data_IF_110162317018
#
_entry.id   IF_110162317018
#
_cell.length_a   1.000
_cell.length_b   1.000
_cell.length_c   1.000
_cell.angle_alpha   90.00
_cell.angle_beta   90.00
_cell.angle_gamma   90.00
#
_symmetry.space_group_name_H-M   'P 1'
#
loop_
_entity.id
_entity.type
_entity.pdbx_description
1 polymer ?
#
# COMPACT_ATOMS: atom_id res chain seq x y z
N UNK A 1 -21.74 13.25 -10.51
CA UNK A 1 -21.11 11.63 -10.16
C UNK A 1 -20.66 10.85 -11.15
N UNK A 2 -19.76 11.56 -12.15
CA UNK A 2 -19.28 10.38 -13.60
C UNK A 2 -18.01 10.00 -12.57
N UNK A 3 -16.87 10.81 -12.07
CA UNK A 3 -15.39 10.72 -11.75
C UNK A 3 -15.17 9.16 -11.43
N UNK A 4 -16.45 8.52 -10.27
CA UNK A 4 -16.01 7.16 -9.81
C UNK A 4 -16.31 5.93 -10.65
N UNK A 5 -17.40 6.36 -11.60
CA UNK A 5 -17.61 5.22 -12.88
C UNK A 5 -16.43 4.95 -13.66
N UNK A 6 -15.29 5.77 -13.50
CA UNK A 6 -13.78 5.74 -14.51
C UNK A 6 -13.01 5.10 -13.91
N UNK A 7 -12.96 4.59 -12.58
CA UNK A 7 -12.19 3.89 -11.51
C UNK A 7 -12.55 2.07 -12.09
N UNK A 8 -11.84 1.65 -12.87
CA UNK A 8 -12.34 0.07 -13.24
C UNK A 8 -11.10 -0.63 -12.05
N UNK A 9 -11.62 -1.73 -11.72
CA UNK A 9 -11.12 -2.13 -10.48
C UNK A 9 -10.16 -3.74 -11.41
N UNK A 10 -10.36 -3.54 -12.37
CA UNK A 10 -9.33 -4.39 -13.55
C UNK A 10 -8.62 -4.06 -13.37
N UNK A 11 -8.03 -2.64 -13.54
CA UNK A 11 -6.40 -2.16 -13.90
C UNK A 11 -5.60 -2.39 -12.15
N UNK A 12 -6.50 -2.37 -11.34
CA UNK A 12 -5.60 -2.92 -10.15
C UNK A 12 -4.94 -4.55 -10.19
N UNK A 13 -6.00 -5.14 -10.19
CA UNK A 13 -5.45 -6.52 -11.06
C UNK A 13 -4.43 -6.65 -12.10
N UNK A 14 -4.55 -5.97 -12.84
CA UNK A 14 -3.63 -5.62 -14.31
C UNK A 14 -2.46 -5.03 -13.49
N UNK A 15 -2.32 -3.97 -12.60
CA UNK A 15 -1.36 -3.41 -11.70
C UNK A 15 -0.70 -4.28 -10.90
N UNK A 16 -1.10 -5.54 -10.58
CA UNK A 16 -0.88 -6.47 -9.88
C UNK A 16 -1.09 -6.70 -8.16
N UNK A 17 -1.99 -5.75 -7.91
CA UNK A 17 -2.93 -5.91 -6.78
C UNK A 17 -3.46 -7.14 -6.72
N UNK A 18 -3.82 -7.97 -6.01
CA UNK A 18 -4.48 -9.23 -5.69
C UNK A 18 -5.15 -9.49 -4.49
N UNK A 19 -5.77 -8.16 -4.20
CA UNK A 19 -7.05 -8.47 -3.11
C UNK A 19 -8.39 -8.67 -3.85
N UNK A 20 -8.47 -9.90 -2.68
CA UNK A 20 -9.94 -10.62 -3.13
C UNK A 20 -11.17 -10.58 -2.54
N UNK A 21 -11.38 -9.23 -2.78
CA UNK A 21 -12.77 -8.53 -2.47
C UNK A 21 -14.00 -8.77 -2.04
N UNK A 22 -14.19 -8.95 -1.17
CA UNK A 22 -15.91 -9.46 -0.49
C UNK A 22 -17.27 -8.79 -1.06
N UNK A 23 -16.98 -7.54 -0.80
CA UNK A 23 -17.57 -6.06 -1.17
C UNK A 23 -18.04 -5.74 -2.31
N UNK A 24 -18.89 -5.54 -2.94
CA UNK A 24 -18.97 -5.05 -3.92
C UNK A 24 -18.61 -3.26 -4.43
N UNK A 25 -18.58 -2.63 -5.67
CA UNK A 25 -17.38 -1.58 -6.22
C UNK A 25 -17.25 -0.50 -5.48
N UNK A 26 -19.03 -0.17 -5.33
CA UNK A 26 -19.41 1.33 -4.62
C UNK A 26 -19.06 1.35 -3.07
N UNK A 27 -19.42 0.11 -2.23
CA UNK A 27 -18.47 -0.63 -0.87
C UNK A 27 -17.08 0.23 -0.86
N UNK A 28 -16.27 -0.55 -1.56
CA UNK A 28 -14.95 -0.40 -1.94
C UNK A 28 -14.19 0.95 -2.04
N UNK A 29 -15.27 1.76 -3.09
CA UNK A 29 -14.88 3.18 -3.28
C UNK A 29 -15.18 4.12 -2.22
N UNK A 30 -16.44 3.82 -1.32
CA UNK A 30 -16.54 4.12 0.05
C UNK A 30 -15.24 4.33 0.95
N UNK A 31 -14.80 3.03 1.19
CA UNK A 31 -13.65 2.67 1.84
C UNK A 31 -12.62 3.67 1.36
N UNK A 32 -12.09 3.35 -0.07
CA UNK A 32 -10.87 4.36 -0.25
C UNK A 32 -11.48 5.45 -0.64
N UNK A 33 -12.44 6.22 -0.11
CA UNK A 33 -12.83 7.21 -0.67
C UNK A 33 -11.82 8.44 -0.37
N UNK A 34 -11.26 8.88 0.51
CA UNK A 34 -9.85 9.83 0.70
C UNK A 34 -8.93 9.79 -0.08
N UNK A 35 -8.59 8.48 -0.97
CA UNK A 35 -8.12 8.11 -2.84
C UNK A 35 -8.72 8.98 -4.18
N UNK A 36 -10.07 9.31 -3.82
CA UNK A 36 -10.92 9.25 -4.71
C UNK A 36 -10.93 10.88 -4.42
N UNK A 37 -11.00 11.35 -2.87
CA UNK A 37 -10.83 12.94 -2.88
C UNK A 37 -9.90 13.57 -3.20
N UNK A 38 -8.77 12.67 -2.88
CA UNK A 38 -7.04 13.23 -3.35
C UNK A 38 -7.23 13.59 -4.97
N UNK A 39 -7.58 12.40 -5.83
CA UNK A 39 -7.87 12.38 -6.90
C UNK A 39 -8.35 13.55 -7.46
N UNK A 40 -9.82 14.07 -6.75
CA UNK A 40 -10.49 15.07 -7.35
C UNK A 40 -9.66 16.25 -7.46
N UNK A 41 -9.24 16.42 -6.23
CA UNK A 41 -7.84 17.76 -5.63
C UNK A 41 -6.93 18.36 -6.96
N UNK A 42 -6.23 17.01 -6.97
CA UNK A 42 -5.25 17.27 -8.64
C UNK A 42 -5.83 16.83 -9.56
N UNK A 43 -7.17 17.29 -9.36
CA UNK A 43 -7.73 17.73 -11.22
C UNK A 43 -8.24 18.87 -11.04
N UNK A 44 -8.23 19.83 -10.02
CA UNK A 44 -9.10 21.35 -10.23
C UNK A 44 -7.57 22.44 -10.53
N UNK A 45 -8.38 23.43 -11.60
CA UNK A 45 -7.81 24.46 -11.56
C UNK A 45 -8.86 25.33 -11.42
N UNK A 46 -8.04 26.83 -10.84
CA UNK A 46 -8.94 27.50 -10.47
C UNK A 46 -9.11 28.65 -11.38
N UNK A 47 -10.30 29.07 -12.52
CA UNK A 47 -9.80 29.98 -13.15
C UNK A 47 -9.57 31.45 -13.44
N UNK A 48 -9.84 31.67 -11.95
CA UNK A 48 -9.10 33.32 -11.81
C UNK A 48 -8.21 33.54 -10.76
N UNK A 49 -7.76 32.12 -10.06
CA UNK A 49 -7.20 31.86 -8.69
C UNK A 49 -5.57 31.97 -9.17
N UNK A 50 -5.27 31.93 -8.20
CA UNK A 50 -3.29 31.66 -8.51
C UNK A 50 -2.99 30.56 -8.41
N UNK A 51 -3.82 29.43 -7.87
CA UNK A 51 -3.34 27.82 -7.69
C UNK A 51 -4.00 27.12 -8.78
N UNK A 52 -3.08 26.15 -9.43
CA UNK A 52 -3.02 24.88 -10.59
C UNK A 52 -3.14 23.97 -9.80
N UNK A 53 -4.07 23.14 -9.15
CA UNK A 53 -3.82 21.67 -8.35
C UNK A 53 -3.33 21.12 -9.78
N UNK A 54 -3.70 20.70 -11.06
CA UNK A 54 -3.10 19.87 -12.01
C UNK A 54 -1.77 19.79 -11.92
N UNK A 55 -0.97 21.27 -12.17
CA UNK A 55 0.40 21.99 -12.24
C UNK A 55 1.43 21.19 -11.50
N UNK A 56 0.60 21.56 -10.07
CA UNK A 56 1.76 21.23 -8.77
C UNK A 56 1.24 19.49 -8.55
N UNK A 57 0.26 19.20 -9.15
CA UNK A 57 0.37 17.48 -8.93
C UNK A 57 1.50 17.15 -9.94
N UNK A 58 1.40 17.50 -11.31
CA UNK A 58 2.47 16.88 -12.32
C UNK A 58 3.72 17.78 -11.54
N UNK A 59 4.16 18.33 -11.00
CA UNK A 59 5.67 19.14 -11.25
C UNK A 59 5.95 19.12 -9.92
N UNK A 60 5.49 18.89 -8.60
CA UNK A 60 5.87 19.01 -7.40
C UNK A 60 5.83 18.07 -6.27
N UNK A 61 5.01 17.16 -6.45
CA UNK A 61 4.92 16.14 -6.30
C UNK A 61 5.76 14.79 -6.09
N UNK A 62 5.99 14.60 -5.14
CA UNK A 62 7.37 13.14 -5.43
C UNK A 62 6.12 11.73 -5.35
N UNK A 63 5.92 11.44 -6.49
CA UNK A 63 5.20 9.99 -6.51
C UNK A 63 6.30 9.02 -6.69
N UNK A 64 6.21 7.57 -5.94
CA UNK A 64 6.80 6.23 -6.01
C UNK A 64 5.48 5.57 -6.35
N UNK A 65 6.01 4.37 -7.24
CA UNK A 65 5.54 3.18 -7.38
C UNK A 65 4.86 2.36 -5.95
N UNK A 66 3.72 2.17 -5.65
CA UNK A 66 3.32 2.25 -4.14
C UNK A 66 3.34 0.76 -3.70
N UNK A 67 2.66 -0.45 -4.70
CA UNK A 67 3.25 -1.75 -4.66
C UNK A 67 4.26 -2.31 -4.50
N UNK A 68 5.68 -2.15 -5.20
CA UNK A 68 7.37 -2.42 -4.58
C UNK A 68 7.52 -1.76 -3.18
N UNK A 69 7.28 -0.55 -2.75
CA UNK A 69 7.76 0.43 -1.85
C UNK A 69 6.19 0.08 -0.49
N UNK A 70 5.21 0.22 -0.73
CA UNK A 70 3.75 -0.52 0.43
C UNK A 70 3.11 -1.75 0.51
N UNK A 71 3.76 -2.70 -0.65
CA UNK A 71 3.64 -3.84 -0.12
C UNK A 71 4.42 -5.04 -0.56
N UNK A 72 5.90 -4.83 -0.27
CA UNK A 72 6.76 -5.83 -0.66
C UNK A 72 6.71 -7.17 -0.32
N UNK A 73 6.04 -7.15 1.20
CA UNK A 73 6.00 -8.33 1.00
C UNK A 73 5.02 -9.18 0.51
N UNK A 74 3.52 -8.77 0.15
CA UNK A 74 2.68 -9.31 -0.28
C UNK A 74 3.00 -9.88 -2.02
N UNK A 75 4.13 -8.82 -2.33
CA UNK A 75 4.49 -8.87 -3.90
C UNK A 75 5.96 -10.27 -3.65
N UNK A 76 6.06 -10.53 -2.49
CA UNK A 76 7.37 -11.58 -2.47
C UNK A 76 6.37 -12.77 -2.07
N UNK A 77 5.52 -12.70 -1.48
CA UNK A 77 4.89 -14.16 -1.11
C UNK A 77 3.76 -14.52 -1.31
N UNK A 78 2.47 -13.47 -0.63
CA UNK A 78 1.75 -13.35 -1.17
C UNK A 78 0.73 -12.30 -0.79
N UNK A 79 -0.15 -11.98 -1.24
CA UNK A 79 -1.75 -10.65 -0.26
C UNK A 79 -2.55 -12.19 0.93
N UNK A 80 -2.13 -13.08 0.85
CA UNK A 80 -2.67 -13.44 2.24
C UNK A 80 -2.14 -13.48 3.81
N UNK A 81 -2.27 -12.99 4.75
CA UNK A 81 -2.66 -11.93 5.40
C UNK A 81 -2.22 -13.49 6.49
N UNK A 82 -2.05 -14.47 6.11
CA UNK A 82 -1.06 -15.76 7.33
C UNK A 82 0.03 -16.05 6.78
N UNK A 83 0.23 -15.66 5.68
CA UNK A 83 1.15 -15.87 5.09
C UNK A 83 2.52 -15.06 5.31
N UNK A 84 1.90 -13.50 5.72
CA UNK A 84 2.61 -12.54 6.12
C UNK A 84 2.79 -12.87 7.33
N UNK A 85 1.85 -13.25 8.38
CA UNK A 85 1.61 -13.70 9.62
C UNK A 85 3.00 -14.40 10.07
N UNK A 86 3.01 -15.50 9.48
CA UNK A 86 3.80 -16.19 9.82
C UNK A 86 5.66 -15.80 9.44
N UNK A 87 5.71 -14.83 8.69
CA UNK A 87 7.46 -14.11 8.57
C UNK A 87 7.30 -13.58 9.64
N UNK A 88 6.35 -12.86 10.12
CA UNK A 88 6.57 -12.32 11.87
C UNK A 88 6.68 -13.31 12.81
N UNK A 89 6.62 -14.42 12.91
CA UNK A 89 6.40 -15.69 13.99
C UNK A 89 7.52 -16.71 13.76
N UNK A 90 8.08 -16.63 12.26
CA UNK A 90 9.36 -17.01 12.18
C UNK A 90 10.71 -16.93 12.63
N UNK A 91 11.56 -17.73 13.66
CA UNK A 91 12.66 -17.85 13.78
C UNK A 91 13.68 -17.25 12.86
N UNK A 92 14.52 -16.30 13.24
CA UNK A 92 15.88 -16.14 12.49
C UNK A 92 16.82 -17.21 12.85
N UNK A 93 16.71 -18.27 13.42
CA UNK A 93 17.53 -19.58 13.42
C UNK A 93 16.97 -20.75 12.94
N UNK A 94 15.92 -20.42 12.86
CA UNK A 94 15.14 -22.12 12.25
C UNK A 94 16.37 -22.84 11.02
N UNK A 95 15.81 -23.89 10.72
CA UNK A 95 16.28 -24.53 9.75
C UNK A 95 16.05 -23.90 8.14
N UNK A 96 17.57 -23.86 7.72
CA UNK A 96 17.52 -22.66 6.51
C UNK A 96 16.81 -23.99 5.08
N UNK A 97 17.08 -25.20 5.58
CA UNK A 97 16.10 -25.93 4.25
C UNK A 97 14.76 -26.00 4.38
N UNK A 98 13.95 -25.01 5.45
CA UNK A 98 12.41 -25.35 5.35
C UNK A 98 11.78 -24.01 4.52
N UNK A 99 11.11 -24.62 3.65
CA UNK A 99 10.46 -23.81 2.89
C UNK A 99 9.59 -22.92 2.95
N UNK A 100 9.26 -22.74 4.26
CA UNK A 100 8.58 -21.44 5.30
C UNK A 100 9.38 -20.31 5.50
N UNK A 101 10.35 -21.04 6.39
CA UNK A 101 12.17 -20.37 6.61
C UNK A 101 12.50 -19.54 5.84
N UNK A 102 12.99 -19.90 4.17
CA UNK A 102 13.25 -19.50 3.16
C UNK A 102 12.47 -18.50 2.57
N UNK A 103 11.07 -18.43 2.75
CA UNK A 103 9.90 -17.73 2.61
C UNK A 103 9.97 -16.70 2.97
N UNK A 104 9.96 -16.90 4.59
CA UNK A 104 10.29 -15.54 5.48
C UNK A 104 11.04 -14.42 5.30
N UNK A 105 12.61 -15.33 5.13
CA UNK A 105 13.84 -14.64 4.95
C UNK A 105 13.92 -13.90 4.34
N UNK A 106 13.00 -14.36 2.66
CA UNK A 106 13.06 -13.72 1.65
C UNK A 106 12.30 -12.29 1.84
N UNK A 107 10.75 -12.79 2.17
CA UNK A 107 10.19 -10.83 2.50
C UNK A 107 10.55 -10.58 3.81
N UNK A 108 11.10 -11.00 4.80
CA UNK A 108 11.63 -9.75 5.40
C UNK A 108 12.52 -9.12 5.08
N UNK A 109 13.40 -9.82 3.90
CA UNK A 109 15.11 -8.71 3.45
C UNK A 109 14.30 -8.23 2.31
N UNK A 110 13.43 -8.39 1.64
CA UNK A 110 12.51 -7.82 0.46
C UNK A 110 12.26 -6.24 1.23
N UNK A 111 11.97 -6.29 2.26
CA UNK A 111 10.72 -5.05 3.11
C UNK A 111 12.03 -4.50 3.54
N UNK A 112 13.26 -4.93 4.04
CA UNK A 112 14.09 -4.24 4.86
C UNK A 112 14.93 -3.31 3.22
N UNK A 113 15.37 -4.13 2.52
CA UNK A 113 16.11 -3.73 1.35
C UNK A 113 15.77 -3.13 0.50
N UNK A 114 14.60 -3.22 -0.05
CA UNK A 114 14.18 -2.89 -1.10
C UNK A 114 12.51 -2.17 -1.07
N UNK A 115 12.21 -1.58 -0.09
CA UNK A 115 10.75 -1.06 0.78
C UNK A 115 11.49 0.30 1.17
N UNK A 116 11.07 1.37 1.20
CA UNK A 116 10.74 2.26 2.19
C UNK A 116 9.78 1.83 3.11
N UNK A 117 8.60 1.86 2.93
CA UNK A 117 7.33 1.57 3.87
C UNK A 117 7.45 0.20 3.96
N UNK A 118 6.03 -0.28 4.70
CA UNK A 118 5.51 -1.47 4.82
C UNK A 118 3.84 -1.20 5.17
N UNK A 119 2.63 -1.05 4.67
CA UNK A 119 1.96 -1.25 4.89
C UNK A 119 1.25 -2.01 5.46
N UNK A 120 0.32 -2.28 7.12
CA UNK A 120 0.06 -3.65 7.27
C UNK A 120 -1.56 -3.44 7.04
N UNK A 121 -2.16 -4.27 5.89
CA UNK A 121 -3.73 -3.73 6.04
C UNK A 121 -4.25 -4.98 7.37
N UNK A 122 -5.67 -3.99 7.24
CA UNK A 122 -5.82 -4.55 8.42
C UNK A 122 -7.65 -5.56 7.79
N UNK A 123 -8.36 -4.49 6.75
CA UNK A 123 -9.34 -4.50 5.98
C UNK A 123 -10.00 -5.67 6.41
N UNK A 124 -10.57 -5.59 7.30
CA UNK A 124 -11.57 -6.46 8.49
C UNK A 124 -12.89 -6.49 7.75
N UNK A 125 -13.45 -7.63 6.90
CA UNK A 125 -14.73 -8.08 6.57
C UNK A 125 -14.56 -7.41 5.11
N UNK A 126 -13.48 -6.77 4.54
CA UNK A 126 -13.61 -6.61 3.21
C UNK A 126 -12.80 -7.53 2.09
N UNK A 127 -12.32 -8.71 2.62
CA UNK A 127 -12.19 -9.19 1.28
C UNK A 127 -12.38 -10.57 1.67
N UNK A 128 -12.16 -11.59 1.17
CA UNK A 128 -12.57 -13.26 1.22
C UNK A 128 -11.26 -13.81 2.24
N UNK A 129 -10.18 -13.39 1.87
CA UNK A 129 -9.11 -13.98 2.19
C UNK A 129 -8.29 -12.99 3.68
N UNK A 130 -8.12 -13.45 5.20
CA UNK A 130 -7.95 -12.33 5.88
C UNK A 130 -6.61 -11.54 5.70
N UNK A 131 -6.67 -10.35 6.14
CA UNK A 131 -5.21 -9.78 5.76
C UNK A 131 -4.55 -9.60 7.71
N UNK A 132 -3.15 -9.21 6.67
CA UNK A 132 -2.16 -9.63 8.18
C UNK A 132 -2.79 -8.44 9.34
N UNK A 133 -3.54 -7.16 9.08
CA UNK A 133 -3.67 -6.56 10.44
C UNK A 133 -5.10 -7.05 10.91
N UNK A 134 -5.99 -7.77 10.10
CA UNK A 134 -7.03 -8.35 10.86
C UNK A 134 -6.36 -9.81 12.40
N UNK A 135 -5.57 -10.46 11.81
CA UNK A 135 -4.96 -11.66 12.45
C UNK A 135 -4.37 -11.12 13.60
N UNK A 136 -3.36 -9.97 13.25
CA UNK A 136 -2.55 -9.32 14.52
C UNK A 136 -3.47 -8.89 15.53
N UNK A 137 -4.44 -8.41 15.57
CA UNK A 137 -5.91 -7.90 16.29
C UNK A 137 -6.63 -9.11 17.04
N UNK A 138 -5.99 -10.32 16.76
CA UNK A 138 -6.59 -11.53 17.60
C UNK A 138 -6.02 -11.69 19.10
N UNK A 139 -6.57 -11.76 19.79
CA UNK A 139 -6.17 -11.98 21.42
C UNK A 139 -5.09 -13.34 21.11
N UNK A 140 -4.99 -14.15 20.23
CA UNK A 140 -3.89 -15.19 20.52
C UNK A 140 -3.11 -14.96 19.50
N UNK A 141 -2.42 -13.71 19.15
CA UNK A 141 -1.74 -13.34 18.18
C UNK A 141 -0.70 -11.59 19.11
N UNK A 142 -1.73 -11.70 19.94
CA UNK A 142 -0.82 -10.41 20.99
C UNK A 142 0.81 -10.53 21.13
N UNK A 143 1.23 -9.94 20.60
CA UNK A 143 2.91 -9.38 21.09
C UNK A 143 3.79 -10.45 20.11
N UNK A 144 3.24 -11.14 19.23
CA UNK A 144 3.78 -12.54 18.59
C UNK A 144 4.28 -11.46 17.42
N UNK A 145 4.30 -10.32 16.76
CA UNK A 145 5.08 -10.19 15.64
C UNK A 145 6.31 -8.89 16.82
N UNK A 146 6.46 -9.15 17.86
CA UNK A 146 8.05 -8.33 17.92
C UNK A 146 8.39 -9.78 19.14
N UNK A 147 8.12 -10.56 19.06
CA UNK A 147 8.70 -11.67 20.02
C UNK A 147 10.34 -12.06 19.48
N UNK A 148 10.61 -12.32 20.55
CA UNK A 148 12.45 -11.87 20.48
C UNK A 148 13.28 -13.13 19.88
N UNK A 149 13.89 -13.18 18.97
CA UNK A 149 14.41 -14.46 17.96
C UNK A 149 13.44 -14.12 16.66
N UNK A 150 12.88 -13.46 16.23
CA UNK A 150 11.64 -13.59 15.09
C UNK A 150 12.38 -12.50 13.96
N UNK A 151 11.85 -12.85 13.00
CA UNK A 151 12.16 -11.77 11.98
C UNK A 151 10.72 -10.71 12.05
N UNK A 152 10.08 -10.29 13.16
CA UNK A 152 9.00 -9.52 13.50
C UNK A 152 9.96 -8.75 14.28
N UNK A 153 10.96 -9.08 15.53
CA UNK A 153 11.81 -8.93 15.90
C UNK A 153 12.93 -7.67 15.11
N UNK A 154 13.08 -8.51 13.66
CA UNK A 154 14.34 -7.94 13.37
C UNK A 154 14.15 -6.60 12.54
N UNK A 155 12.39 -6.91 11.77
CA UNK A 155 11.84 -6.13 11.00
C UNK A 155 11.40 -5.04 11.93
N UNK A 156 11.44 -4.55 12.88
CA UNK A 156 11.32 -3.46 14.09
C UNK A 156 12.77 -2.73 14.09
N UNK A 157 13.72 -4.21 14.72
CA UNK A 157 15.12 -3.59 14.60
C UNK A 157 15.38 -2.22 13.33
N UNK A 158 15.07 -3.20 12.02
CA UNK A 158 15.79 -2.35 10.75
C UNK A 158 14.87 -1.03 10.25
N UNK A 159 13.13 -1.23 10.92
CA UNK A 159 12.71 0.06 11.10
C UNK A 159 13.49 1.24 11.70
N UNK A 160 14.24 1.18 12.49
CA UNK A 160 14.83 2.29 13.13
C UNK A 160 16.28 2.49 13.26
N UNK A 161 17.17 1.27 13.14
CA UNK A 161 18.49 0.88 12.63
C UNK A 161 19.00 0.89 11.11
N UNK A 162 18.00 0.58 10.25
CA UNK A 162 18.75 0.64 8.98
C UNK A 162 18.51 1.97 8.54
N UNK A 163 19.41 2.35 7.69
CA UNK A 163 19.87 3.49 6.69
C UNK A 163 20.06 2.82 5.45
N UNK A 164 18.89 2.90 4.33
CA UNK A 164 19.19 2.34 2.83
C UNK A 164 19.55 3.29 2.12
N UNK A 165 20.64 2.49 1.75
CA UNK A 165 21.31 3.02 0.54
C UNK A 165 20.92 3.31 -0.81
N UNK A 166 19.70 2.41 -0.90
CA UNK A 166 19.11 2.31 -2.26
C UNK A 166 18.39 3.96 -2.92
N UNK A 167 18.70 4.40 -4.35
CA UNK A 167 17.80 5.28 -4.68
C UNK A 167 16.75 5.19 -4.90
N UNK A 168 15.91 5.39 -4.40
CA UNK A 168 14.16 5.80 -4.55
C UNK A 168 13.77 6.45 -6.26
N UNK A 169 12.70 5.18 -6.58
CA UNK A 169 12.77 5.40 -7.88
C UNK A 169 11.02 6.14 -8.05
N UNK A 170 11.40 7.50 -8.43
CA UNK A 170 10.19 8.39 -9.08
C UNK A 170 9.55 7.59 -9.99
N UNK A 171 8.18 7.92 -10.28
CA UNK A 171 6.87 7.99 -10.96
C UNK A 171 6.49 9.16 -11.85
N UNK A 172 6.31 9.17 -12.78
CA UNK A 172 5.66 10.98 -13.29
C UNK A 172 3.94 10.47 -12.88
N UNK A 173 3.87 11.56 -12.61
CA UNK A 173 2.14 11.85 -12.29
C UNK A 173 0.85 11.71 -13.56
N UNK A 174 -0.01 11.08 -13.13
CA UNK A 174 -0.53 10.28 -14.03
C UNK A 174 -1.61 12.41 -13.61
N UNK A 175 -1.67 12.66 -15.53
CA UNK A 175 -2.29 13.75 -15.08
C UNK A 175 -3.93 13.55 -15.97
N UNK A 176 -4.69 14.21 -15.41
CA UNK A 176 -6.35 14.09 -16.14
C UNK A 176 -6.52 14.49 -17.47
N UNK A 177 -7.43 13.71 -18.29
CA UNK A 177 -7.31 14.61 -19.89
C UNK A 177 -8.11 15.64 -19.46
N UNK A 178 -7.92 16.55 -20.54
CA UNK A 178 -7.96 18.28 -20.16
C UNK A 178 -9.20 18.25 -20.35
N UNK A 179 -10.54 17.40 -20.39
CA UNK A 179 -12.18 17.53 -20.67
C UNK A 179 -12.84 16.83 -18.90
N UNK A 180 -12.14 16.44 -18.50
CA UNK A 180 -12.08 15.90 -16.78
C UNK A 180 -11.59 17.19 -15.93
N UNK A 181 -10.38 17.77 -16.09
CA UNK A 181 -10.37 19.15 -15.30
C UNK A 181 -11.61 19.64 -14.61
N UNK A 182 -11.47 20.26 -13.76
CA UNK A 182 -12.22 21.01 -12.83
C UNK A 182 -12.27 22.64 -13.11
N UNK A 183 -12.93 23.07 -13.56
CA UNK A 183 -12.48 24.52 -13.90
C UNK A 183 -13.26 25.39 -12.76
N UNK A 184 -12.94 25.25 -11.40
CA UNK A 184 -13.69 25.70 -10.54
C UNK A 184 -12.75 26.45 -9.66
N UNK A 185 -13.67 27.57 -9.04
CA UNK A 185 -12.94 28.15 -7.67
C UNK A 185 -12.99 27.04 -6.43
N UNK A 186 -11.28 27.10 -5.70
CA UNK A 186 -11.16 26.51 -4.28
C UNK A 186 -12.34 26.73 -3.10
N UNK A 187 -12.42 28.19 -3.15
CA UNK A 187 -13.22 28.79 -3.09
C UNK A 187 -14.39 29.55 -3.66
N UNK A 188 -15.66 28.27 -3.63
CA UNK A 188 -16.57 29.02 -3.95
C UNK A 188 -16.77 30.16 -2.73
N UNK A 189 -17.33 31.48 -3.63
CA UNK A 189 -17.95 32.62 -2.77
C UNK A 189 -19.52 32.78 -3.22
#
# INVERSE_FOLDING_TARGET
MSFIQMMKFEGLAEAGYRCDWKLDEQTIIGYIRQCVAWMSLTWLQEPDGSFDDVKYWAKKVLLWNALPEDFPAETTISFDGANILKVFYTRVEADEDEVEFAQAKKAAWTVMTQSVMREIIHGKELTYTPHCGTLLDLPDNEGKNVAPGTFGELLRYGSVHLEQTREMQYIEAAVADSDLIIRKGLVEA
#
